data_IF_142676652553
#
_entry.id   IF_142676652553
#
_cell.length_a   1.000
_cell.length_b   1.000
_cell.length_c   1.000
_cell.angle_alpha   90.00
_cell.angle_beta   90.00
_cell.angle_gamma   90.00
#
_symmetry.space_group_name_H-M   'P 1'
#
loop_
_entity.id
_entity.type
_entity.pdbx_description
1 polymer ?
#
# COMPACT_ATOMS: atom_id res chain seq x y z
N UNK A 1 11.06 26.39 -7.50
CA UNK A 1 12.01 25.37 -7.81
C UNK A 1 10.97 24.36 -8.02
N UNK A 2 10.91 23.43 -8.89
CA UNK A 2 9.93 22.38 -9.35
C UNK A 2 10.72 21.22 -8.23
N UNK A 3 10.00 20.74 -7.77
CA UNK A 3 9.85 19.51 -7.55
C UNK A 3 10.61 17.99 -8.18
N UNK A 4 11.99 17.82 -8.38
CA UNK A 4 12.34 16.95 -9.02
C UNK A 4 11.48 15.55 -8.62
N UNK A 5 10.17 15.07 -9.56
CA UNK A 5 9.50 14.00 -9.91
C UNK A 5 10.72 12.61 -9.77
N UNK A 6 11.06 12.49 -9.02
CA UNK A 6 11.79 10.90 -8.80
C UNK A 6 10.33 9.91 -8.72
N UNK A 7 10.91 8.75 -9.29
CA UNK A 7 10.00 7.68 -9.61
C UNK A 7 9.89 7.13 -8.26
N UNK A 8 8.50 7.35 -8.01
CA UNK A 8 7.84 6.24 -6.36
C UNK A 8 8.48 5.62 -5.58
N UNK A 9 9.19 5.21 -4.49
CA UNK A 9 9.54 4.39 -4.06
C UNK A 9 8.55 3.61 -2.94
N UNK A 10 9.03 2.34 -3.48
CA UNK A 10 8.26 1.40 -2.41
C UNK A 10 8.76 0.60 -1.06
N UNK A 11 8.52 0.54 0.22
CA UNK A 11 8.77 -0.15 1.10
C UNK A 11 7.83 -0.16 2.50
N UNK A 12 8.51 -0.93 3.31
CA UNK A 12 8.06 -0.78 4.71
C UNK A 12 8.76 -0.55 5.85
N UNK A 13 8.45 -0.50 7.04
CA UNK A 13 8.77 -0.38 8.23
C UNK A 13 8.69 -1.25 9.48
N UNK A 14 9.73 -2.59 9.51
CA UNK A 14 9.94 -3.65 9.79
C UNK A 14 9.87 -3.59 11.34
N UNK A 15 10.09 -2.09 12.04
CA UNK A 15 10.56 -1.67 13.53
C UNK A 15 10.30 0.10 13.22
N UNK A 16 10.28 0.15 14.56
CA UNK A 16 9.93 1.76 14.65
C UNK A 16 12.09 2.15 14.54
N UNK A 17 11.77 3.08 13.81
CA UNK A 17 13.26 3.76 12.97
C UNK A 17 14.11 4.26 14.52
N UNK A 18 13.93 5.21 15.21
CA UNK A 18 14.28 5.97 15.82
C UNK A 18 14.07 6.08 17.71
N UNK A 19 14.60 5.99 18.42
CA UNK A 19 14.03 6.49 19.69
C UNK A 19 13.64 7.65 19.83
N UNK A 20 12.31 7.38 20.00
CA UNK A 20 11.21 8.48 20.09
C UNK A 20 10.94 9.32 18.88
N UNK A 21 9.67 10.18 18.67
CA UNK A 21 9.44 10.44 17.41
C UNK A 21 9.29 11.32 16.54
N UNK A 22 10.68 11.94 16.46
CA UNK A 22 10.90 13.15 16.38
C UNK A 22 11.88 13.23 14.53
N UNK A 23 11.36 12.01 14.29
CA UNK A 23 12.02 11.65 12.87
C UNK A 23 9.67 11.82 12.11
N UNK A 24 9.15 11.72 12.71
CA UNK A 24 7.58 11.75 12.19
C UNK A 24 6.98 13.37 12.35
N UNK A 25 6.27 13.77 11.81
CA UNK A 25 5.71 15.11 11.57
C UNK A 25 4.92 15.16 12.92
N UNK A 26 4.87 16.30 13.48
CA UNK A 26 3.94 15.97 15.02
C UNK A 26 2.76 15.80 14.84
N UNK A 27 1.98 16.43 13.83
CA UNK A 27 0.67 16.38 13.17
C UNK A 27 0.42 14.54 13.14
N UNK A 28 1.09 14.18 12.83
CA UNK A 28 0.89 12.72 12.10
C UNK A 28 1.56 11.83 12.95
N UNK A 29 2.28 11.57 13.92
CA UNK A 29 2.46 10.92 15.61
C UNK A 29 1.70 9.48 15.51
N UNK A 30 0.30 10.17 16.08
CA UNK A 30 -0.39 9.04 16.32
C UNK A 30 -0.88 7.91 15.09
N UNK A 31 -1.15 8.44 14.03
CA UNK A 31 -1.20 8.06 13.10
C UNK A 31 -0.17 6.84 12.52
N UNK A 32 1.25 7.48 12.72
CA UNK A 32 2.47 6.18 12.98
C UNK A 32 2.60 5.26 13.66
N UNK A 33 1.71 5.64 15.02
CA UNK A 33 2.15 4.74 16.03
C UNK A 33 0.89 3.68 15.55
N UNK A 34 -0.06 4.01 15.01
CA UNK A 34 -0.99 2.99 15.06
C UNK A 34 -0.82 2.02 13.66
N UNK A 35 0.47 2.79 12.81
CA UNK A 35 0.38 2.00 11.16
C UNK A 35 2.15 1.67 11.58
N UNK A 36 2.97 1.68 12.03
CA UNK A 36 4.47 1.45 11.90
C UNK A 36 4.40 0.57 13.67
N UNK A 37 5.27 -0.23 14.13
CA UNK A 37 5.68 -1.22 12.46
C UNK A 37 4.48 -1.80 11.92
N UNK A 38 4.79 -2.20 10.85
CA UNK A 38 3.49 -2.89 10.05
C UNK A 38 4.49 -3.65 8.70
N UNK A 39 3.70 -4.61 8.06
CA UNK A 39 4.26 -5.32 6.92
C UNK A 39 3.37 -3.89 6.03
N UNK A 40 2.38 -3.17 5.82
CA UNK A 40 2.05 -2.53 5.15
C UNK A 40 2.94 -2.34 4.00
N UNK A 41 3.06 -2.12 3.10
CA UNK A 41 4.11 -1.33 1.71
C UNK A 41 3.57 -0.45 1.38
N UNK A 42 4.22 0.85 1.41
CA UNK A 42 3.96 2.66 1.51
C UNK A 42 4.43 2.83 0.25
N UNK A 43 3.97 3.61 -0.50
CA UNK A 43 4.65 4.25 -1.43
C UNK A 43 5.43 6.03 -0.45
N UNK A 44 6.26 6.17 -1.12
CA UNK A 44 7.06 7.16 -1.38
C UNK A 44 7.12 8.02 -2.51
N UNK A 45 6.52 9.19 -2.58
CA UNK A 45 6.17 10.20 -3.93
C UNK A 45 6.12 11.77 -3.13
N UNK A 46 7.65 12.22 -3.07
CA UNK A 46 7.34 13.56 -3.15
C UNK A 46 8.08 14.14 -1.90
N UNK A 47 7.79 15.61 -1.64
CA UNK A 47 8.71 15.84 -0.42
C UNK A 47 7.54 17.19 0.18
N UNK A 48 7.26 17.58 1.42
CA UNK A 48 7.01 18.33 1.91
C UNK A 48 7.57 19.25 3.36
N UNK A 49 8.38 20.32 2.73
CA UNK A 49 9.48 20.91 3.40
C UNK A 49 10.95 20.11 3.98
N UNK A 50 10.99 20.12 4.77
CA UNK A 50 11.98 18.57 5.08
C UNK A 50 11.69 17.47 5.38
N UNK A 51 10.27 17.11 5.47
CA UNK A 51 9.65 15.43 5.46
C UNK A 51 9.64 15.20 4.13
N UNK A 52 9.93 13.67 3.99
CA UNK A 52 9.48 12.91 2.61
C UNK A 52 7.93 12.38 3.00
N UNK A 53 7.17 12.48 2.11
CA UNK A 53 5.56 11.71 2.32
C UNK A 53 5.62 10.59 1.73
N UNK A 54 5.07 9.65 2.87
CA UNK A 54 4.93 8.37 2.31
C UNK A 54 2.93 8.01 1.95
N UNK A 55 2.68 7.70 1.74
CA UNK A 55 1.09 7.24 1.07
C UNK A 55 0.85 5.76 1.07
N UNK A 56 0.10 5.55 1.69
CA UNK A 56 -0.62 4.15 2.05
C UNK A 56 -2.46 4.45 1.65
N UNK A 57 -3.02 4.35 0.53
CA UNK A 57 -4.47 4.17 0.06
C UNK A 57 -4.42 5.93 0.21
N UNK A 58 -5.91 6.41 1.02
CA UNK A 58 -5.85 7.35 1.66
C UNK A 58 -5.13 8.29 2.49
N UNK A 59 -4.16 7.28 3.35
CA UNK A 59 -3.69 7.47 4.63
C UNK A 59 -2.19 8.04 3.69
N UNK A 60 -2.10 9.09 4.45
CA UNK A 60 -0.50 10.11 3.99
C UNK A 60 0.46 10.70 5.71
N UNK A 61 2.16 10.11 6.12
CA UNK A 61 2.60 10.61 6.71
C UNK A 61 3.42 11.32 6.53
N UNK A 62 4.25 12.56 6.99
CA UNK A 62 5.38 12.96 6.64
C UNK A 62 6.62 12.71 7.73
N UNK A 63 7.36 12.03 7.47
CA UNK A 63 8.56 11.63 7.79
C UNK A 63 10.13 12.23 7.39
N UNK A 64 10.94 11.98 8.07
CA UNK A 64 12.17 12.26 8.22
C UNK A 64 12.82 10.99 6.99
N UNK A 65 14.41 11.48 6.40
CA UNK A 65 14.98 10.42 6.01
C UNK A 65 15.28 9.41 7.07
N UNK A 66 14.30 8.60 7.24
CA UNK A 66 14.89 7.38 8.48
C UNK A 66 15.29 5.99 7.57
N UNK A 67 15.54 5.17 8.17
CA UNK A 67 15.77 3.43 7.64
C UNK A 67 14.92 2.65 7.31
N UNK A 68 14.21 2.05 6.16
CA UNK A 68 13.19 1.56 5.76
C UNK A 68 13.71 0.37 4.97
N UNK A 69 12.55 -0.52 4.93
CA UNK A 69 12.98 -1.92 3.64
C UNK A 69 12.28 -1.21 2.38
N UNK A 70 13.45 -0.74 1.39
CA UNK A 70 12.64 -0.45 0.02
C UNK A 70 12.87 -1.91 -0.66
N UNK A 71 11.61 -2.07 -1.26
CA UNK A 71 10.97 -2.92 -2.22
C UNK A 71 10.79 -2.44 -3.81
N UNK A 72 10.74 -3.88 -4.63
CA UNK A 72 10.48 -3.64 -5.87
C UNK A 72 8.95 -3.14 -5.82
N UNK A 73 8.39 -2.26 -7.13
CA UNK A 73 7.15 -2.14 -7.56
C UNK A 73 6.84 -3.41 -8.51
N UNK A 74 5.53 -4.11 -8.03
CA UNK A 74 5.15 -5.30 -8.80
C UNK A 74 3.70 -4.22 -9.44
N UNK A 75 3.73 -3.38 -9.87
CA UNK A 75 2.24 -2.98 -10.69
C UNK A 75 0.80 -2.27 -9.93
N UNK A 76 1.13 -2.12 -8.85
CA UNK A 76 -0.01 -2.14 -8.32
C UNK A 76 -0.14 -1.11 -6.81
N UNK A 77 -1.30 -0.64 -6.45
CA UNK A 77 -1.31 0.32 -5.77
C UNK A 77 -2.46 0.09 -4.80
N UNK A 78 -2.67 0.28 -3.55
CA UNK A 78 -4.02 0.23 -2.89
C UNK A 78 -5.14 1.56 -3.34
N UNK A 79 -6.31 1.01 -3.54
CA UNK A 79 -7.47 1.79 -4.05
C UNK A 79 -7.45 1.59 -5.68
N UNK A 80 -6.60 0.93 -6.04
CA UNK A 80 -6.96 0.03 -7.77
C UNK A 80 -7.99 -0.87 -7.56
N UNK A 81 -8.80 -0.63 -9.07
CA UNK A 81 -9.56 -1.28 -9.21
C UNK A 81 -8.87 -2.91 -9.70
N UNK A 82 -9.28 -4.13 -9.40
CA UNK A 82 -8.80 -5.40 -9.55
C UNK A 82 -9.31 -6.36 -10.32
N UNK A 83 -9.16 -7.24 -10.71
CA UNK A 83 -10.12 -8.60 -10.99
C UNK A 83 -9.31 -9.60 -10.79
N UNK A 84 -9.72 -10.67 -9.51
CA UNK A 84 -9.03 -12.08 -9.01
C UNK A 84 -8.88 -12.85 -10.64
N UNK A 85 -8.03 -13.10 -11.09
CA UNK A 85 -8.00 -14.51 -11.96
C UNK A 85 -7.94 -15.72 -11.68
N UNK A 86 -9.01 -16.41 -12.37
CA UNK A 86 -9.05 -17.67 -11.96
C UNK A 86 -7.88 -18.74 -12.66
N UNK A 87 -6.57 -18.96 -11.15
CA UNK A 87 -5.77 -19.70 -11.52
C UNK A 87 -6.25 -21.16 -11.66
N UNK A 88 -7.07 -21.89 -12.61
CA UNK A 88 -7.65 -22.99 -12.75
C UNK A 88 -8.27 -23.75 -11.77
N UNK A 89 -9.13 -22.74 -11.24
CA UNK A 89 -10.08 -23.13 -9.80
C UNK A 89 -9.49 -23.05 -8.31
N UNK A 90 -8.05 -22.35 -8.67
CA UNK A 90 -7.33 -22.21 -6.81
C UNK A 90 -8.05 -20.82 -6.95
N UNK A 91 -8.53 -20.08 -7.43
CA UNK A 91 -9.08 -18.31 -6.86
C UNK A 91 -10.48 -18.63 -7.91
N UNK A 92 -11.70 -18.05 -6.91
CA UNK A 92 -12.89 -17.49 -7.58
C UNK A 92 -12.75 -16.53 -8.38
N UNK A 93 -12.80 -16.40 -9.36
CA UNK A 93 -12.83 -14.92 -10.35
C UNK A 93 -14.20 -13.70 -9.13
N UNK A 94 -13.65 -12.49 -9.03
CA UNK A 94 -14.10 -11.44 -8.29
C UNK A 94 -13.29 -10.09 -9.00
N UNK A 95 -14.26 -9.35 -8.77
CA UNK A 95 -13.71 -7.71 -8.83
C UNK A 95 -14.12 -7.51 -7.60
N UNK A 96 -12.68 -6.36 -7.35
CA UNK A 96 -12.81 -5.28 -6.02
C UNK A 96 -11.87 -4.57 -6.33
N UNK A 97 -11.38 -4.25 -5.09
CA UNK A 97 -10.35 -2.52 -4.80
C UNK A 97 -9.55 -3.27 -3.72
N UNK A 98 -8.14 -3.02 -4.17
CA UNK A 98 -6.87 -3.34 -3.38
C UNK A 98 -7.21 -2.33 -2.41
N UNK A 99 -7.46 -3.16 -1.07
CA UNK A 99 -7.52 -2.54 0.43
C UNK A 99 -6.05 -2.46 0.82
N UNK A 100 -5.36 -3.60 1.08
CA UNK A 100 -4.28 -3.46 1.33
C UNK A 100 -2.97 -4.38 0.81
N UNK A 101 -1.72 -3.81 0.72
CA UNK A 101 -0.35 -4.49 0.52
C UNK A 101 0.37 -4.68 1.29
N UNK A 102 0.67 -5.71 1.50
CA UNK A 102 1.51 -6.08 2.95
C UNK A 102 2.90 -7.20 2.29
N UNK A 103 4.34 -6.80 2.57
CA UNK A 103 4.86 -7.77 2.58
C UNK A 103 5.27 -8.95 3.36
N UNK A 104 5.58 -10.01 2.92
CA UNK A 104 5.80 -11.26 3.40
C UNK A 104 7.14 -11.44 3.66
N UNK A 105 8.13 -10.65 4.57
CA UNK A 105 9.40 -11.38 4.52
C UNK A 105 9.79 -13.25 4.35
N UNK A 106 9.13 -14.02 4.91
CA UNK A 106 9.24 -15.01 4.78
C UNK A 106 9.51 -15.77 3.43
N UNK A 107 8.36 -15.55 2.80
CA UNK A 107 8.10 -15.68 1.19
C UNK A 107 8.84 -14.78 0.78
N UNK A 108 9.70 -13.88 0.82
CA UNK A 108 10.10 -12.83 -0.19
C UNK A 108 8.82 -11.89 -1.02
N UNK A 109 7.66 -12.31 -0.80
CA UNK A 109 6.43 -11.69 -1.82
C UNK A 109 5.82 -10.73 -1.37
N UNK A 110 5.31 -9.65 -2.43
CA UNK A 110 3.94 -8.87 -2.03
C UNK A 110 2.76 -9.75 -2.03
N UNK A 111 1.86 -9.08 -0.71
CA UNK A 111 0.37 -9.87 -0.65
C UNK A 111 -0.25 -8.78 -0.42
N UNK A 112 -1.41 -9.14 -1.41
CA UNK A 112 -2.62 -8.50 -1.94
C UNK A 112 -3.75 -8.55 -1.28
N UNK A 113 -4.26 -7.65 -0.52
CA UNK A 113 -5.95 -7.84 -0.06
C UNK A 113 -6.58 -6.89 -1.07
N UNK A 114 -7.86 -7.37 -1.32
CA UNK A 114 -9.01 -6.69 -1.41
C UNK A 114 -10.30 -6.72 -0.78
N UNK A 115 -11.38 -5.66 -1.21
CA UNK A 115 -12.05 -5.55 -0.75
C UNK A 115 -13.77 -5.67 -1.95
N UNK A 116 -14.94 -6.45 -1.61
CA UNK A 116 -15.46 -6.64 -2.64
C UNK A 116 -17.07 -6.17 -2.02
N UNK A 117 -17.19 -4.74 -2.93
CA UNK A 117 -18.53 -4.29 -2.64
C UNK A 117 -18.80 -3.54 -0.85
N UNK A 118 -17.83 -3.41 0.02
CA UNK A 118 -17.10 -2.69 1.14
C UNK A 118 -17.12 -4.04 1.75
N UNK A 119 -16.79 -5.09 1.15
CA UNK A 119 -16.30 -7.10 1.90
C UNK A 119 -15.38 -7.10 1.82
N UNK A 120 -14.39 -7.24 2.85
CA UNK A 120 -12.77 -7.56 2.85
C UNK A 120 -12.97 -9.16 2.68
N UNK A 121 -12.05 -9.57 2.22
CA UNK A 121 -11.70 -10.67 1.41
C UNK A 121 -10.84 -10.84 2.66
N UNK A 122 -10.47 -12.24 2.83
CA UNK A 122 -9.69 -12.44 3.89
C UNK A 122 -7.98 -13.64 3.41
N UNK A 123 -8.59 -13.92 2.14
CA UNK A 123 -7.44 -14.01 1.02
C UNK A 123 -6.39 -13.59 0.65
N UNK A 124 -5.21 -13.38 0.43
CA UNK A 124 -4.26 -12.81 0.30
C UNK A 124 -4.05 -13.06 -1.21
N UNK A 125 -3.64 -12.39 -2.46
CA UNK A 125 -3.37 -12.70 -3.83
C UNK A 125 -2.19 -12.18 -4.16
N UNK A 126 -1.44 -12.71 -4.78
CA UNK A 126 0.03 -12.25 -6.04
C UNK A 126 -0.08 -11.01 -6.81
N UNK A 127 0.57 -10.87 -7.35
CA UNK A 127 0.25 -10.05 -8.06
C UNK A 127 0.20 -10.53 -9.72
N UNK A 128 0.38 -11.87 -9.75
CA UNK A 128 0.02 -12.60 -10.49
C UNK A 128 -1.67 -13.43 -11.05
N UNK A 129 -2.49 -13.25 -9.76
CA UNK A 129 -3.57 -13.63 -9.54
C UNK A 129 -4.47 -12.29 -9.63
N UNK A 130 -3.45 -11.19 -10.22
CA UNK A 130 -4.85 -9.88 -10.15
C UNK A 130 -4.57 -9.45 -11.87
N UNK A 131 -5.47 -8.67 -11.79
CA UNK A 131 -5.22 -7.59 -13.43
C UNK A 131 -6.20 -6.07 -12.94
N UNK A 132 -5.32 -5.29 -13.42
CA UNK A 132 -5.92 -4.28 -13.42
C UNK A 132 -7.41 -4.07 -14.02
N UNK A 133 -8.66 -3.46 -13.93
CA UNK A 133 -9.77 -3.22 -15.00
C UNK A 133 -10.33 -1.75 -14.42
N UNK A 134 -11.03 -0.94 -14.87
CA UNK A 134 -11.84 -0.35 -14.89
C UNK A 134 -12.97 -0.16 -13.86
N UNK A 135 -13.18 0.52 -13.02
CA UNK A 135 -14.51 0.74 -11.98
C UNK A 135 -15.86 0.56 -12.75
N UNK A 136 -16.15 -0.40 -12.28
CA UNK A 136 -17.61 -1.14 -13.25
C UNK A 136 -18.67 -0.77 -12.32
N UNK A 137 -18.81 0.28 -13.53
CA UNK A 137 -19.92 1.66 -13.23
C UNK A 137 -21.28 1.30 -12.81
N UNK A 138 -21.73 -0.11 -12.51
CA UNK A 138 -23.26 -0.86 -12.20
C UNK A 138 -23.40 -1.41 -10.73
N UNK A 139 -23.37 0.11 -10.23
CA UNK A 139 -24.23 -0.75 -8.71
C UNK A 139 -24.59 0.78 -8.19
N UNK A 140 -25.60 1.42 -9.14
CA UNK A 140 -26.24 2.86 -8.86
C UNK A 140 -27.42 2.32 -9.42
N UNK A 141 -28.72 1.56 -9.38
CA UNK A 141 -29.37 0.87 -10.07
C UNK A 141 -30.47 -0.17 -9.74
N UNK A 142 -31.10 0.07 -8.49
CA UNK A 142 -32.29 -1.13 -8.57
C UNK A 142 -32.87 -0.21 -7.35
#
# INVERSE_FOLDING_TARGET
>A
MQPLKTDPKYGFYPWWPEDGDDWVHPQDVELARSTIPSPRVFRRDGQSGHYIVLHYGELRLRVKHTLWQELPWEGFDVGNWVEVLSRGQLNTPRTGVLREMHWEPRARAMRYYIDEHGQPIPKAYAAEDLRHVEPTSGAIGG
#
